data_IF_056273261895
#
_entry.id   IF_056273261895
#
_cell.length_a   1.000
_cell.length_b   1.000
_cell.length_c   1.000
_cell.angle_alpha   90.00
_cell.angle_beta   90.00
_cell.angle_gamma   90.00
#
_symmetry.space_group_name_H-M   'P 1'
#
loop_
_entity.id
_entity.type
_entity.pdbx_description
1 polymer ?
#
# COMPACT_ATOMS: atom_id res chain seq x y z
N UNK A 1 24.35 45.00 5.23
CA UNK A 1 25.09 43.71 5.46
C UNK A 1 24.89 42.50 4.38
N UNK A 2 25.61 42.15 3.66
CA UNK A 2 25.39 41.27 3.30
C UNK A 2 25.25 39.97 3.32
N UNK A 3 23.74 38.84 3.59
CA UNK A 3 23.51 37.68 3.82
C UNK A 3 24.78 37.20 3.01
N UNK A 4 25.68 36.17 3.98
CA UNK A 4 26.72 34.75 3.32
C UNK A 4 25.62 34.41 2.31
N UNK A 5 26.27 34.01 1.38
CA UNK A 5 25.96 33.31 -0.27
C UNK A 5 25.37 31.90 0.29
N UNK A 6 25.97 31.37 1.08
CA UNK A 6 26.27 30.16 1.48
C UNK A 6 24.90 29.64 2.75
N UNK A 7 24.64 30.79 3.21
CA UNK A 7 23.48 30.44 4.02
C UNK A 7 21.79 30.52 3.49
N UNK A 8 21.79 31.64 2.52
CA UNK A 8 20.90 31.76 1.83
C UNK A 8 20.90 30.44 1.27
N UNK A 9 21.49 29.65 0.36
CA UNK A 9 21.70 28.50 -0.16
C UNK A 9 21.23 26.96 0.55
N UNK A 10 21.67 27.34 2.05
CA UNK A 10 21.58 26.28 3.35
C UNK A 10 19.88 26.73 3.38
N UNK A 11 19.29 27.71 3.30
CA UNK A 11 18.19 28.12 4.24
C UNK A 11 16.89 27.49 3.05
N UNK A 12 17.42 27.41 1.36
CA UNK A 12 16.39 27.17 0.34
C UNK A 12 16.64 25.85 0.17
N UNK A 13 18.18 25.45 -0.04
CA UNK A 13 17.79 23.68 -0.56
C UNK A 13 17.57 22.47 0.77
N UNK A 14 17.96 22.80 2.22
CA UNK A 14 17.76 22.11 3.21
C UNK A 14 15.99 22.10 2.78
N UNK A 15 15.53 23.15 2.93
CA UNK A 15 13.83 22.80 3.02
C UNK A 15 13.44 21.90 1.95
N UNK A 16 14.22 22.32 1.01
CA UNK A 16 13.78 21.65 -0.86
C UNK A 16 13.85 20.74 -0.72
N UNK A 17 15.01 19.98 -0.72
CA UNK A 17 15.34 18.42 -0.27
C UNK A 17 14.50 17.84 0.98
N UNK A 18 14.23 18.29 1.80
CA UNK A 18 13.29 17.00 3.12
C UNK A 18 12.09 17.51 2.46
N UNK A 19 11.42 18.15 1.71
CA UNK A 19 10.13 18.46 1.10
C UNK A 19 9.73 17.60 0.13
N UNK A 20 11.36 17.20 -0.79
CA UNK A 20 11.14 16.36 -2.01
C UNK A 20 11.21 14.79 -1.33
N UNK A 21 11.84 14.67 -0.24
CA UNK A 21 12.07 13.29 0.29
C UNK A 21 10.60 12.98 0.75
N UNK A 22 10.41 13.78 1.60
CA UNK A 22 8.70 14.17 2.56
C UNK A 22 7.60 13.66 1.24
N UNK A 23 7.57 14.12 0.62
CA UNK A 23 6.44 14.19 -0.89
C UNK A 23 6.58 12.88 -1.13
N UNK A 24 7.77 12.19 -1.49
CA UNK A 24 8.51 10.86 -2.08
C UNK A 24 8.14 9.51 -1.07
N UNK A 25 8.14 9.86 0.11
CA UNK A 25 8.00 8.88 1.59
C UNK A 25 6.02 8.44 1.61
N UNK A 26 5.50 10.36 1.48
CA UNK A 26 3.96 9.99 1.83
C UNK A 26 3.79 9.55 0.17
N UNK A 27 3.71 9.87 -0.82
CA UNK A 27 3.78 8.69 -2.10
C UNK A 27 3.75 7.35 -2.22
N UNK A 28 4.32 7.05 -1.29
CA UNK A 28 4.78 5.53 -1.25
C UNK A 28 3.86 4.84 -0.22
N UNK A 29 3.67 5.41 0.78
CA UNK A 29 2.82 5.28 2.29
C UNK A 29 1.29 5.43 1.53
N UNK A 30 0.70 6.14 0.90
CA UNK A 30 -0.54 6.52 0.11
C UNK A 30 -0.88 5.44 -0.59
N UNK A 31 0.40 5.30 -1.51
CA UNK A 31 0.02 4.22 -2.78
C UNK A 31 -0.33 2.53 -1.98
N UNK A 32 0.90 2.26 -0.90
CA UNK A 32 0.46 0.98 -0.32
C UNK A 32 -0.64 0.91 0.29
N UNK A 33 -1.36 2.11 1.33
CA UNK A 33 -2.61 1.51 1.76
C UNK A 33 -3.80 1.65 0.54
N UNK A 34 -3.54 2.48 -0.09
CA UNK A 34 -4.99 2.22 -1.36
C UNK A 34 -4.63 1.01 -2.03
N UNK A 35 -3.28 0.41 -2.16
CA UNK A 35 -3.25 -1.26 -2.27
C UNK A 35 -3.76 -1.88 -1.81
N UNK A 36 -3.65 -1.69 -0.52
CA UNK A 36 -4.03 -2.50 0.18
C UNK A 36 -5.51 -2.35 0.53
N UNK A 37 -6.40 -2.09 0.62
CA UNK A 37 -8.21 -1.80 0.56
C UNK A 37 -8.15 -2.30 -0.49
N UNK A 38 -8.23 -1.99 -2.04
CA UNK A 38 -8.39 -2.41 -2.94
C UNK A 38 -7.93 -4.19 -3.06
N UNK A 39 -6.88 -4.49 -2.56
CA UNK A 39 -6.71 -5.75 -2.16
C UNK A 39 -7.26 -6.66 -1.38
N UNK A 40 -7.82 -5.61 -0.35
CA UNK A 40 -8.69 -6.53 0.71
C UNK A 40 -9.98 -6.83 0.00
N UNK A 41 -10.44 -5.84 -0.38
CA UNK A 41 -11.79 -6.26 -1.11
C UNK A 41 -11.94 -7.32 -1.99
N UNK A 42 -11.12 -7.37 -3.02
CA UNK A 42 -10.80 -8.56 -3.82
C UNK A 42 -10.33 -10.02 -3.24
N UNK A 43 -10.15 -9.44 -2.45
CA UNK A 43 -9.72 -11.18 -1.41
C UNK A 43 -10.99 -11.50 -0.94
N UNK A 44 -11.71 -10.55 -0.48
CA UNK A 44 -12.63 -10.48 0.90
C UNK A 44 -13.93 -11.50 -0.58
N UNK A 45 -14.12 -10.65 -1.56
CA UNK A 45 -15.02 -11.20 -2.71
C UNK A 45 -14.37 -12.34 -3.08
N UNK A 46 -13.40 -12.84 -3.32
CA UNK A 46 -12.69 -13.94 -3.83
C UNK A 46 -13.25 -15.14 -2.23
N UNK A 47 -12.85 -14.85 -1.71
CA UNK A 47 -13.65 -15.78 -0.42
C UNK A 47 -14.41 -16.00 -0.35
N UNK A 48 -15.81 -15.43 -0.71
CA UNK A 48 -16.96 -15.07 -0.89
C UNK A 48 -17.47 -16.13 -1.55
N UNK A 49 -17.16 -15.83 -2.50
CA UNK A 49 -17.26 -16.97 -4.16
C UNK A 49 -16.73 -18.22 -3.64
N UNK A 50 -14.91 -18.07 -3.01
CA UNK A 50 -14.66 -19.57 -3.31
C UNK A 50 -15.65 -20.00 -1.81
N UNK A 51 -16.46 -19.52 -0.78
CA UNK A 51 -17.44 -20.09 0.15
C UNK A 51 -18.36 -20.70 -0.36
N UNK A 52 -18.88 -20.02 -1.23
CA UNK A 52 -20.16 -20.24 -1.81
C UNK A 52 -20.26 -21.56 -2.95
N UNK A 53 -19.31 -21.66 -3.41
CA UNK A 53 -18.65 -22.65 -4.00
C UNK A 53 -17.97 -23.61 -4.20
N UNK A 54 -18.06 -24.21 -2.55
CA UNK A 54 -17.46 -25.35 -1.34
C UNK A 54 -18.64 -25.71 -0.99
N UNK A 55 -19.77 -24.61 -1.20
CA UNK A 55 -21.07 -25.11 -0.31
C UNK A 55 -22.10 -25.86 -1.46
N UNK A 56 -22.00 -25.69 -2.55
CA UNK A 56 -22.46 -26.23 -3.91
C UNK A 56 -21.67 -27.49 -4.40
N UNK A 57 -20.39 -27.62 -4.12
CA UNK A 57 -19.45 -28.85 -4.42
C UNK A 57 -20.23 -29.82 -3.27
N UNK A 58 -20.07 -29.03 -2.11
CA UNK A 58 -20.45 -30.04 -0.71
C UNK A 58 -22.46 -30.75 -0.78
N UNK A 59 -23.03 -30.08 -1.78
CA UNK A 59 -24.35 -30.37 -2.27
C UNK A 59 -24.09 -31.59 -3.40
N UNK A 60 -23.59 -31.27 -4.17
CA UNK A 60 -23.12 -32.53 -5.46
C UNK A 60 -22.92 -33.78 -4.60
N UNK A 61 -21.72 -33.42 -3.55
CA UNK A 61 -20.91 -34.69 -2.78
C UNK A 61 -22.40 -35.55 -2.14
N UNK A 62 -23.36 -35.00 -1.25
CA UNK A 62 -24.50 -35.29 -1.36
C UNK A 62 -25.38 -35.87 -2.13
N UNK A 63 -25.12 -35.83 -3.52
CA UNK A 63 -26.51 -36.10 -4.54
C UNK A 63 -25.83 -37.32 -5.47
N UNK A 64 -24.56 -37.88 -4.88
CA UNK A 64 -23.55 -38.34 -5.80
C UNK A 64 -23.83 -39.66 -6.28
N UNK A 65 -24.78 -40.48 -5.02
CA UNK A 65 -25.34 -41.74 -5.22
C UNK A 65 -26.53 -41.74 -6.09
N UNK A 66 -27.50 -40.87 -6.41
CA UNK A 66 -28.98 -40.79 -7.30
C UNK A 66 -28.36 -40.80 -8.75
N UNK A 67 -29.06 -41.03 -9.28
CA UNK A 67 -29.06 -41.13 -10.95
C UNK A 67 -28.79 -39.46 -11.75
N UNK A 68 -27.95 -39.56 -12.67
CA UNK A 68 -27.81 -38.29 -13.41
C UNK A 68 -28.47 -37.55 -13.27
N UNK A 69 -29.80 -38.14 -13.71
CA UNK A 69 -30.92 -37.19 -14.45
C UNK A 69 -31.23 -36.35 -12.90
N UNK A 70 -31.23 -36.79 -12.09
CA UNK A 70 -32.12 -36.50 -10.89
C UNK A 70 -31.08 -35.69 -10.21
N UNK A 71 -29.52 -35.79 -10.15
CA UNK A 71 -28.63 -35.07 -9.42
C UNK A 71 -28.48 -33.64 -10.42
N UNK A 72 -28.90 -33.42 -11.62
CA UNK A 72 -28.38 -32.84 -12.76
C UNK A 72 -29.57 -31.54 -12.47
N UNK A 73 -31.31 -31.98 -12.48
CA UNK A 73 -32.15 -31.15 -12.00
C UNK A 73 -31.91 -30.62 -11.01
N UNK A 74 -31.43 -31.42 -9.41
CA UNK A 74 -31.29 -30.48 -8.55
C UNK A 74 -29.81 -29.42 -8.51
N UNK A 75 -28.99 -29.98 -9.05
CA UNK A 75 -27.99 -28.88 -9.26
C UNK A 75 -28.03 -27.38 -10.51
N UNK A 76 -28.81 -27.84 -11.49
CA UNK A 76 -29.66 -26.91 -12.10
C UNK A 76 -30.51 -26.10 -11.20
N UNK A 77 -31.54 -26.69 -9.90
CA UNK A 77 -31.79 -25.58 -9.40
C UNK A 77 -31.05 -24.55 -8.42
N UNK A 78 -29.93 -25.26 -7.98
CA UNK A 78 -29.15 -24.48 -7.07
C UNK A 78 -27.81 -23.65 -8.03
N UNK A 79 -27.60 -23.97 -8.95
CA UNK A 79 -27.02 -23.63 -10.02
C UNK A 79 -27.63 -21.43 -10.19
N UNK A 80 -29.07 -22.03 -10.88
CA UNK A 80 -29.85 -20.66 -10.70
C UNK A 80 -30.17 -19.52 -9.50
N UNK A 81 -29.56 -19.94 -8.71
CA UNK A 81 -29.67 -19.40 -7.41
C UNK A 81 -27.84 -18.95 -7.19
N UNK A 82 -26.60 -19.14 -7.51
CA UNK A 82 -25.47 -19.18 -7.83
C UNK A 82 -24.86 -18.48 -8.99
N UNK A 83 -24.69 -16.87 -9.18
CA UNK A 83 -24.02 -16.67 -10.12
C UNK A 83 -22.60 -17.14 -10.06
N UNK A 84 -21.98 -17.16 -11.35
CA UNK A 84 -20.62 -17.78 -11.42
C UNK A 84 -20.29 -18.73 -12.21
N UNK A 85 -21.26 -20.08 -11.38
CA UNK A 85 -20.71 -21.43 -11.52
C UNK A 85 -21.36 -21.82 -13.07
N UNK A 86 -20.27 -22.20 -13.74
CA UNK A 86 -20.20 -22.47 -15.11
C UNK A 86 -20.62 -23.49 -15.79
N UNK A 87 -20.42 -24.49 -14.45
CA UNK A 87 -20.26 -26.29 -14.64
C UNK A 87 -20.17 -26.28 -13.37
N UNK A 88 -20.90 -27.89 -12.68
CA UNK A 88 -21.40 -28.75 -12.23
C UNK A 88 -21.71 -30.21 -11.61
N UNK A 89 -20.95 -30.89 -11.37
CA UNK A 89 -20.95 -32.39 -11.62
C UNK A 89 -20.44 -33.40 -10.80
N UNK A 90 -20.24 -34.85 -11.39
CA UNK A 90 -19.48 -35.51 -11.02
C UNK A 90 -18.50 -35.89 -11.60
N UNK A 91 -17.59 -36.82 -11.34
CA UNK A 91 -16.36 -36.85 -11.70
C UNK A 91 -16.06 -38.73 -11.20
N UNK A 92 -15.69 -39.66 -12.03
CA UNK A 92 -15.51 -41.07 -11.56
C UNK A 92 -14.11 -41.38 -12.55
N UNK A 93 -12.79 -41.90 -11.78
CA UNK A 93 -11.50 -41.98 -12.54
C UNK A 93 -10.73 -40.65 -13.62
N UNK A 94 -11.14 -39.69 -13.05
CA UNK A 94 -10.69 -38.65 -13.65
C UNK A 94 -11.75 -37.78 -15.19
N UNK A 95 -12.83 -38.77 -15.54
CA UNK A 95 -13.70 -38.76 -16.49
C UNK A 95 -14.94 -38.19 -15.97
N UNK A 96 -15.37 -37.10 -16.61
CA UNK A 96 -17.19 -37.11 -16.45
C UNK A 96 -17.91 -38.11 -16.01
N UNK A 97 -18.71 -38.04 -15.13
CA UNK A 97 -19.87 -39.15 -15.27
C UNK A 97 -21.04 -38.33 -15.32
N UNK A 98 -21.57 -37.06 -14.69
CA UNK A 98 -22.91 -36.34 -14.87
C UNK A 98 -21.90 -34.88 -14.72
N UNK A 99 -22.56 -34.10 -15.78
CA UNK A 99 -21.85 -32.49 -15.74
C UNK A 99 -23.29 -31.79 -16.60
N UNK A 100 -23.34 -30.58 -15.87
CA UNK A 100 -24.52 -29.98 -16.79
C UNK A 100 -24.40 -29.66 -18.30
N UNK A 101 -22.97 -29.09 -18.32
CA UNK A 101 -22.96 -28.45 -19.85
C UNK A 101 -22.31 -30.13 -20.92
N UNK A 102 -21.61 -30.73 -20.54
CA UNK A 102 -21.90 -32.06 -21.26
C UNK A 102 -22.71 -33.30 -20.81
N UNK A 103 -23.60 -33.16 -21.72
CA UNK A 103 -24.65 -34.47 -21.28
C UNK A 103 -24.29 -35.78 -21.78
N UNK A 104 -22.99 -35.47 -22.44
CA UNK A 104 -22.27 -36.93 -22.66
C UNK A 104 -21.54 -37.76 -21.52
N UNK A 105 -21.16 -38.90 -21.70
CA UNK A 105 -21.06 -39.67 -20.49
C UNK A 105 -19.57 -40.47 -20.90
N UNK A 106 -18.36 -40.05 -20.10
CA UNK A 106 -17.21 -40.83 -20.41
C UNK A 106 -16.46 -39.93 -20.66
N UNK A 107 -16.32 -37.94 -20.72
CA UNK A 107 -15.55 -37.76 -21.67
C UNK A 107 -14.29 -37.28 -20.65
N UNK A 108 -13.57 -37.02 -20.98
CA UNK A 108 -12.15 -36.70 -20.16
C UNK A 108 -12.62 -34.91 -19.35
N UNK A 109 -12.16 -35.17 -18.21
CA UNK A 109 -12.39 -33.90 -17.64
C UNK A 109 -11.46 -31.96 -18.12
N UNK A 110 -12.48 -31.50 -18.47
CA UNK A 110 -12.11 -29.92 -19.25
C UNK A 110 -10.76 -29.59 -19.05
N UNK A 111 -9.71 -30.42 -18.73
CA UNK A 111 -8.80 -29.19 -18.10
C UNK A 111 -8.22 -28.81 -19.58
N UNK A 112 -6.83 -27.46 -19.47
CA UNK A 112 -6.28 -27.49 -20.73
C UNK A 112 -4.63 -28.17 -21.00
N UNK A 113 -4.42 -28.25 -22.02
CA UNK A 113 -3.25 -29.27 -22.34
C UNK A 113 -2.05 -29.23 -21.38
N UNK A 114 -1.55 -30.55 -21.02
CA UNK A 114 -0.93 -30.92 -20.49
C UNK A 114 -1.24 -30.27 -18.85
N UNK A 115 -2.31 -30.19 -18.54
CA UNK A 115 -2.80 -30.60 -17.06
C UNK A 115 -3.71 -31.76 -17.20
N UNK A 116 -3.36 -31.97 -15.38
CA UNK A 116 -4.33 -33.14 -14.92
C UNK A 116 -4.67 -32.90 -13.54
N UNK A 117 -5.97 -33.69 -13.34
CA UNK A 117 -5.83 -33.94 -11.71
C UNK A 117 -4.98 -34.23 -10.98
N UNK A 118 -4.75 -34.24 -9.83
CA UNK A 118 -4.24 -34.87 -8.90
C UNK A 118 -4.88 -36.19 -8.93
N UNK A 119 -3.50 -37.67 -9.02
CA UNK A 119 -4.12 -38.52 -8.15
C UNK A 119 -3.18 -39.33 -7.54
N UNK A 120 -3.45 -39.11 -6.20
CA UNK A 120 -4.90 -39.39 -5.72
C UNK A 120 -5.65 -38.02 -5.32
N UNK A 121 -6.98 -38.53 -5.58
CA UNK A 121 -7.37 -36.63 -5.52
C UNK A 121 -7.31 -36.16 -4.14
N UNK A 122 -6.92 -35.48 -3.98
CA UNK A 122 -7.08 -34.72 -2.48
C UNK A 122 -8.65 -34.80 -1.58
N UNK A 123 -9.13 -35.05 -0.41
CA UNK A 123 -10.63 -34.36 -0.05
C UNK A 123 -11.04 -33.22 -0.53
N UNK A 124 -10.65 -32.58 -0.49
CA UNK A 124 -11.02 -30.74 -1.39
C UNK A 124 -9.21 -30.90 -2.01
N UNK A 125 -9.96 -30.11 -3.37
CA UNK A 125 -8.76 -29.20 -4.03
C UNK A 125 -9.05 -28.08 -4.80
N UNK A 126 -8.17 -26.98 -4.87
CA UNK A 126 -9.06 -26.03 -5.98
C UNK A 126 -7.96 -25.49 -6.53
N UNK A 127 -7.63 -25.45 -7.96
CA UNK A 127 -7.04 -24.44 -8.92
C UNK A 127 -7.52 -23.73 -9.65
N UNK A 128 -7.01 -22.84 -10.21
CA UNK A 128 -7.32 -21.59 -11.18
C UNK A 128 -6.25 -22.01 -12.31
N UNK A 129 -7.12 -21.50 -13.65
CA UNK A 129 -6.84 -21.98 -14.90
C UNK A 129 -6.83 -20.35 -15.54
N UNK A 130 -5.80 -20.09 -16.33
CA UNK A 130 -5.87 -18.69 -17.08
C UNK A 130 -6.60 -19.16 -18.51
N UNK A 131 -6.90 -20.74 -18.60
CA UNK A 131 -7.60 -20.60 -19.51
C UNK A 131 -7.99 -22.10 -19.66
N UNK A 132 -9.04 -22.65 -19.63
CA UNK A 132 -10.06 -23.99 -19.92
C UNK A 132 -11.07 -24.14 -21.46
N UNK A 133 -11.02 -25.78 -21.51
CA UNK A 133 -11.36 -26.04 -22.49
C UNK A 133 -13.11 -26.05 -22.71
N UNK A 134 -13.85 -25.86 -23.61
CA UNK A 134 -15.17 -25.77 -23.44
C UNK A 134 -16.40 -24.71 -23.07
N UNK A 135 -15.30 -23.60 -23.21
CA UNK A 135 -15.75 -22.34 -24.05
C UNK A 135 -14.62 -21.53 -24.29
N UNK A 136 -14.73 -19.97 -25.23
CA UNK A 136 -13.91 -19.25 -25.24
C UNK A 136 -12.85 -18.91 -24.47
N UNK A 137 -11.72 -19.23 -24.24
CA UNK A 137 -10.22 -18.52 -23.96
C UNK A 137 -10.56 -18.20 -22.46
N UNK A 138 -11.49 -18.40 -21.61
CA UNK A 138 -11.77 -17.71 -20.29
C UNK A 138 -11.03 -18.24 -19.34
N UNK A 139 -10.84 -17.63 -18.10
CA UNK A 139 -10.01 -18.12 -16.97
C UNK A 139 -10.92 -18.61 -16.22
N UNK A 140 -11.17 -19.83 -15.24
CA UNK A 140 -11.62 -20.62 -14.68
C UNK A 140 -11.09 -21.01 -13.16
N UNK A 141 -12.17 -21.32 -12.38
CA UNK A 141 -11.11 -21.68 -10.84
C UNK A 141 -12.32 -23.17 -10.73
N UNK A 142 -11.22 -24.17 -10.75
CA UNK A 142 -11.86 -25.64 -10.48
C UNK A 142 -12.01 -26.14 -8.59
N UNK A 143 -13.12 -26.29 -8.59
CA UNK A 143 -13.09 -26.31 -6.93
C UNK A 143 -13.73 -28.32 -6.98
N UNK A 144 -12.87 -29.23 -6.19
CA UNK A 144 -13.25 -30.87 -6.37
C UNK A 144 -13.26 -30.92 -5.06
N UNK A 145 -14.11 -32.45 -4.75
CA UNK A 145 -14.83 -32.48 -3.57
C UNK A 145 -14.84 -33.86 -3.35
N UNK A 146 -13.66 -34.75 -2.67
CA UNK A 146 -13.87 -36.54 -3.04
C UNK A 146 -15.42 -36.94 -2.19
N UNK A 147 -15.84 -37.71 -3.27
CA UNK A 147 -16.94 -38.35 -2.67
C UNK A 147 -16.79 -39.84 -2.30
N UNK A 148 -16.02 -40.75 -2.62
CA UNK A 148 -15.07 -42.16 -2.73
C UNK A 148 -13.85 -41.74 -3.35
N UNK A 149 -12.78 -42.86 -3.02
CA UNK A 149 -11.90 -43.00 -3.66
C UNK A 149 -11.55 -42.82 -5.15
N UNK A 150 -12.55 -43.02 -5.71
CA UNK A 150 -12.45 -42.80 -7.48
C UNK A 150 -13.37 -42.25 -7.95
N UNK A 151 -14.34 -41.51 -7.44
CA UNK A 151 -15.57 -40.15 -7.26
C UNK A 151 -15.75 -39.03 -6.73
N UNK A 152 -15.46 -38.17 -7.55
CA UNK A 152 -15.42 -36.34 -6.61
C UNK A 152 -16.54 -35.94 -7.44
N UNK A 153 -17.25 -34.79 -6.34
CA UNK A 153 -17.88 -33.85 -7.12
C UNK A 153 -17.32 -32.79 -7.50
N UNK A 154 -17.22 -32.10 -8.88
CA UNK A 154 -16.57 -30.96 -9.41
C UNK A 154 -17.13 -29.65 -9.10
N UNK A 155 -17.07 -28.16 -9.44
CA UNK A 155 -17.81 -26.71 -9.74
C UNK A 155 -16.64 -26.27 -10.35
N UNK A 156 -16.86 -25.35 -11.39
CA UNK A 156 -16.21 -24.84 -12.38
C UNK A 156 -16.78 -23.21 -12.20
N UNK A 157 -16.06 -22.06 -11.60
CA UNK A 157 -16.53 -20.98 -11.57
C UNK A 157 -15.77 -20.41 -12.54
N UNK A 158 -16.54 -19.55 -13.27
CA UNK A 158 -16.04 -18.40 -14.28
C UNK A 158 -15.49 -17.33 -13.77
N UNK A 159 -13.80 -17.08 -13.72
CA UNK A 159 -13.28 -16.34 -13.55
C UNK A 159 -13.56 -14.72 -13.80
N UNK A 160 -14.30 -14.71 -14.54
CA UNK A 160 -14.64 -13.49 -15.84
C UNK A 160 -15.05 -12.07 -14.29
N UNK A 161 -15.70 -12.13 -13.43
CA UNK A 161 -16.13 -11.60 -12.88
C UNK A 161 -15.22 -11.20 -11.69
N UNK A 162 -14.37 -11.83 -11.76
CA UNK A 162 -13.14 -11.35 -10.44
C UNK A 162 -12.15 -10.69 -11.71
N UNK A 163 -11.98 -10.81 -12.79
CA UNK A 163 -11.10 -10.68 -13.87
C UNK A 163 -11.59 -9.02 -14.13
N UNK A 164 -12.58 -9.09 -14.35
CA UNK A 164 -13.18 -7.88 -14.72
C UNK A 164 -12.83 -6.70 -13.63
N UNK A 165 -13.07 -6.87 -12.57
CA UNK A 165 -13.39 -6.15 -11.02
C UNK A 165 -11.84 -6.00 -10.93
N UNK A 166 -10.85 -6.94 -11.10
CA UNK A 166 -9.04 -6.40 -11.30
C UNK A 166 -8.96 -5.57 -12.66
N UNK A 167 -9.75 -5.66 -14.11
CA UNK A 167 -9.59 -5.13 -14.50
C UNK A 167 -9.85 -3.53 -14.49
N UNK A 168 -10.96 -3.30 -13.68
CA UNK A 168 -11.26 -1.84 -13.30
C UNK A 168 -10.46 -1.63 -11.93
N UNK A 169 -9.98 -1.76 -11.37
CA UNK A 169 -8.86 -1.85 -10.45
C UNK A 169 -7.82 -1.40 -10.73
N UNK A 170 -6.82 -2.52 -12.09
CA UNK A 170 -6.46 -1.82 -12.38
C UNK A 170 -6.19 -0.53 -13.07
N UNK A 171 -6.82 0.12 -13.37
CA UNK A 171 -7.06 0.99 -14.40
C UNK A 171 -7.02 2.24 -13.32
N UNK A 172 -7.60 2.29 -12.43
CA UNK A 172 -7.94 3.21 -11.26
C UNK A 172 -6.56 3.40 -10.82
N UNK A 173 -5.89 2.13 -10.68
CA UNK A 173 -4.76 1.89 -9.73
C UNK A 173 -3.50 2.14 -10.22
N UNK A 174 -3.64 2.16 -11.94
CA UNK A 174 -2.74 2.05 -12.12
C UNK A 174 -1.54 0.28 -12.32
N UNK A 175 -2.05 -0.45 -11.62
CA UNK A 175 -1.27 -1.11 -10.95
C UNK A 175 -1.60 -2.93 -11.85
N UNK A 176 -0.77 -3.94 -11.69
CA UNK A 176 -1.21 -5.11 -12.43
C UNK A 176 -1.38 -5.99 -10.85
N UNK A 177 -3.02 -6.44 -11.06
CA UNK A 177 -3.22 -7.11 -10.60
C UNK A 177 -3.71 -8.95 -10.56
N UNK A 178 -2.50 -9.96 -10.18
CA UNK A 178 -2.65 -11.16 -9.84
C UNK A 178 -3.00 -12.09 -9.03
N UNK A 179 -4.22 -13.00 -9.63
CA UNK A 179 -5.02 -13.35 -8.29
C UNK A 179 -4.64 -15.12 -8.46
N UNK A 180 -4.49 -15.76 -7.32
CA UNK A 180 -4.24 -17.19 -7.50
C UNK A 180 -5.23 -17.96 -6.55
N UNK A 181 -5.38 -18.99 -6.92
CA UNK A 181 -6.47 -20.26 -6.33
C UNK A 181 -5.44 -21.54 -6.69
N UNK A 182 -5.18 -21.97 -5.12
CA UNK A 182 -4.08 -23.01 -4.55
C UNK A 182 -2.79 -23.07 -5.65
N UNK A 183 -2.57 -23.72 -6.14
CA UNK A 183 -1.12 -23.83 -6.94
C UNK A 183 -1.66 -24.17 -8.63
N UNK A 184 -3.13 -22.91 -8.77
CA UNK A 184 -3.03 -22.85 -9.92
C UNK A 184 -2.16 -21.59 -10.75
N UNK A 185 -2.86 -21.61 -11.94
CA UNK A 185 -2.37 -20.56 -12.78
C UNK A 185 -2.71 -19.15 -12.82
N UNK A 186 -2.02 -17.89 -12.58
CA UNK A 186 -2.40 -16.78 -12.25
C UNK A 186 -3.46 -16.03 -13.02
N UNK A 187 -4.69 -15.36 -12.61
CA UNK A 187 -5.88 -15.08 -13.22
C UNK A 187 -5.28 -13.11 -13.37
N UNK A 188 -4.68 -12.41 -14.17
CA UNK A 188 -4.18 -11.31 -14.44
C UNK A 188 -5.35 -10.12 -15.01
N UNK A 189 -5.08 -9.36 -14.36
CA UNK A 189 -5.97 -8.03 -15.08
C UNK A 189 -5.21 -7.39 -16.16
N UNK A 190 -6.41 -6.60 -16.96
CA UNK A 190 -5.62 -6.33 -18.52
C UNK A 190 -5.45 -4.59 -17.82
N UNK A 191 -4.89 -3.93 -18.30
CA UNK A 191 -3.65 -4.43 -19.36
C UNK A 191 -2.87 -5.18 -18.63
N UNK A 192 -2.01 -6.28 -19.30
CA UNK A 192 -0.82 -6.90 -18.21
C UNK A 192 0.42 -6.86 -18.26
N UNK A 193 0.43 -5.39 -19.71
CA UNK A 193 2.00 -4.75 -19.99
C UNK A 193 2.36 -3.64 -19.40
N UNK A 194 3.10 -3.44 -18.37
CA UNK A 194 3.81 -2.02 -18.13
C UNK A 194 5.26 -2.32 -17.47
N UNK A 195 5.77 -0.98 -18.64
CA UNK A 195 6.86 -1.17 -18.00
C UNK A 195 7.51 -1.13 -16.88
N UNK A 196 8.70 -1.76 -16.36
CA UNK A 196 9.45 -1.81 -14.82
C UNK A 196 8.40 -1.43 -14.17
N UNK A 197 8.17 -2.78 -13.39
CA UNK A 197 7.84 -2.76 -12.29
C UNK A 197 8.83 -2.78 -10.65
N UNK A 198 8.71 -1.88 -10.28
CA UNK A 198 9.45 -1.52 -9.19
C UNK A 198 8.86 -1.67 -7.29
N UNK A 199 7.55 -2.12 -7.46
CA UNK A 199 7.30 -2.36 -6.37
C UNK A 199 6.04 -3.95 -6.29
N UNK A 200 6.24 -4.80 -5.47
CA UNK A 200 5.26 -5.65 -5.40
C UNK A 200 4.93 -6.13 -4.72
N UNK A 201 3.45 -6.32 -3.94
CA UNK A 201 2.94 -6.70 -2.68
C UNK A 201 1.95 -8.10 -2.77
N UNK A 202 2.13 -8.64 -1.85
CA UNK A 202 1.54 -10.27 -2.04
C UNK A 202 0.91 -9.96 -0.63
N UNK A 203 -0.83 -10.16 -1.01
CA UNK A 203 -1.72 -10.68 0.25
C UNK A 203 -2.12 -12.34 0.19
N UNK A 204 -2.48 -12.60 1.00
CA UNK A 204 -2.71 -14.27 0.79
C UNK A 204 -4.07 -14.25 2.02
N UNK A 205 -5.05 -15.43 1.61
CA UNK A 205 -6.02 -15.80 2.93
C UNK A 205 -5.71 -16.06 3.67
N UNK A 206 -6.54 -16.03 5.14
CA UNK A 206 -6.20 -17.01 6.63
C UNK A 206 -5.69 -18.33 6.10
N UNK A 207 -6.70 -19.01 5.48
CA UNK A 207 -6.51 -20.30 4.92
C UNK A 207 -5.35 -20.90 3.60
N UNK A 208 -4.41 -19.58 3.42
CA UNK A 208 -3.35 -19.94 2.47
C UNK A 208 -3.80 -20.05 1.09
N UNK A 209 -4.71 -20.07 0.78
CA UNK A 209 -5.47 -20.82 -0.66
C UNK A 209 -5.68 -20.08 -2.04
N UNK A 210 -6.15 -18.66 -1.21
CA UNK A 210 -5.96 -17.54 -2.13
C UNK A 210 -4.64 -16.65 -1.90
N UNK A 211 -3.88 -16.45 -3.17
CA UNK A 211 -3.25 -15.35 -3.25
C UNK A 211 -3.74 -14.30 -3.99
N UNK A 212 -3.10 -13.17 -3.64
CA UNK A 212 -2.95 -12.07 -4.65
C UNK A 212 -2.15 -11.30 -4.49
N UNK A 213 -1.33 -11.32 -5.96
CA UNK A 213 0.06 -10.05 -6.02
C UNK A 213 -0.13 -8.50 -6.65
N UNK A 214 -0.07 -7.88 -6.54
CA UNK A 214 -0.14 -6.62 -6.84
C UNK A 214 1.27 -6.17 -7.27
N UNK A 215 1.05 -5.65 -8.46
CA UNK A 215 2.70 -4.98 -9.10
C UNK A 215 2.32 -3.30 -9.24
N UNK A 216 2.92 -2.81 -8.81
CA UNK A 216 3.04 -1.36 -9.56
C UNK A 216 4.41 -0.79 -10.70
N UNK A 217 3.87 -0.44 -11.35
CA UNK A 217 5.12 0.06 -12.34
C UNK A 217 5.45 1.51 -11.83
N UNK A 218 6.85 2.11 -12.07
CA UNK A 218 7.57 2.91 -12.16
C UNK A 218 6.32 4.10 -12.42
N UNK A 219 6.04 4.23 -13.66
CA UNK A 219 5.30 5.03 -14.24
C UNK A 219 3.86 5.83 -13.16
N UNK A 220 3.54 5.13 -12.56
CA UNK A 220 2.07 5.35 -11.37
C UNK A 220 2.67 6.05 -10.11
N UNK A 221 4.31 5.39 -9.82
CA UNK A 221 4.60 6.02 -8.42
C UNK A 221 5.24 7.63 -8.70
N UNK A 222 5.76 7.45 -9.78
CA UNK A 222 5.98 8.70 -10.42
C UNK A 222 4.80 9.96 -10.50
N UNK A 223 3.88 9.19 -11.04
CA UNK A 223 3.05 10.20 -11.31
C UNK A 223 1.98 10.45 -10.07
N UNK A 224 2.16 9.64 -8.85
CA UNK A 224 1.53 10.21 -7.56
C UNK A 224 2.54 10.80 -6.88
N UNK A 225 3.92 10.56 -6.84
CA UNK A 225 4.97 11.66 -6.80
C UNK A 225 4.68 13.13 -7.01
N UNK A 226 4.68 12.96 -8.24
CA UNK A 226 4.37 14.49 -9.02
C UNK A 226 2.74 15.05 -8.98
N UNK A 227 2.06 14.39 -8.25
CA UNK A 227 0.90 15.21 -7.93
C UNK A 227 1.15 15.72 -6.39
N UNK A 228 1.39 14.93 -5.57
CA UNK A 228 2.12 14.93 -3.93
C UNK A 228 2.91 16.53 -4.40
N UNK A 229 4.07 16.98 -5.24
CA UNK A 229 4.54 17.40 -5.49
C UNK A 229 3.82 19.32 -5.39
N UNK A 230 2.87 18.92 -5.96
CA UNK A 230 2.24 20.17 -6.01
C UNK A 230 1.80 21.00 -5.15
N UNK A 231 1.94 20.13 -3.90
CA UNK A 231 1.44 20.61 -1.93
C UNK A 231 3.08 21.03 -1.55
N UNK A 232 3.71 20.01 -2.10
CA UNK A 232 5.27 19.93 -1.01
C UNK A 232 6.25 21.09 -1.69
N UNK A 233 6.15 21.48 -2.73
CA UNK A 233 6.90 22.88 -3.40
C UNK A 233 6.78 23.89 -2.72
N UNK A 234 5.26 24.57 -2.87
CA UNK A 234 4.64 25.65 -2.34
C UNK A 234 4.95 25.76 -0.84
N UNK A 235 4.90 24.83 0.29
CA UNK A 235 4.96 24.56 1.25
C UNK A 235 6.86 24.71 1.53
N UNK A 236 7.69 24.81 0.83
CA UNK A 236 8.92 24.82 1.07
C UNK A 236 9.51 25.97 0.59
N UNK A 237 8.52 26.60 -0.47
CA UNK A 237 8.90 28.04 -0.54
C UNK A 237 8.68 28.56 1.29
N UNK A 238 7.35 28.45 1.57
CA UNK A 238 7.11 29.08 2.67
C UNK A 238 7.85 28.96 3.64
N UNK A 239 8.04 27.91 3.96
CA UNK A 239 9.28 27.15 4.95
C UNK A 239 10.67 28.07 4.60
N UNK A 240 11.26 28.03 3.43
CA UNK A 240 12.33 28.84 3.60
C UNK A 240 12.27 30.83 3.35
N UNK A 241 10.66 31.16 3.19
CA UNK A 241 10.67 32.18 3.40
C UNK A 241 10.72 32.51 4.86
N UNK A 242 10.35 31.63 5.61
CA UNK A 242 9.98 31.87 6.99
C UNK A 242 11.42 32.02 7.80
N UNK A 243 12.32 30.79 7.70
CA UNK A 243 13.71 31.00 8.01
C UNK A 243 14.88 31.98 7.72
N UNK A 244 13.92 32.82 6.16
CA UNK A 244 14.98 33.39 6.34
C UNK A 244 14.24 34.89 6.85
N UNK A 245 12.89 35.11 6.94
CA UNK A 245 12.82 36.36 7.88
C UNK A 245 13.25 36.42 9.40
N UNK A 246 13.51 35.04 9.85
CA UNK A 246 13.62 34.68 11.41
C UNK A 246 14.80 35.29 11.62
N UNK A 247 15.71 34.93 10.75
CA UNK A 247 17.10 34.86 10.84
C UNK A 247 17.65 36.04 10.44
N UNK A 248 16.69 36.76 9.40
CA UNK A 248 17.00 38.56 9.01
C UNK A 248 16.17 38.97 10.67
N UNK A 249 15.49 38.77 11.46
CA UNK A 249 15.33 39.61 12.73
C UNK A 249 15.99 38.64 13.77
N UNK A 250 16.60 37.63 13.75
CA UNK A 250 17.54 37.44 14.81
C UNK A 250 19.01 37.87 14.76
N UNK A 251 19.17 38.30 13.63
CA UNK A 251 20.53 38.54 13.21
C UNK A 251 20.35 40.29 13.45
N UNK A 252 19.07 41.21 13.28
CA UNK A 252 19.14 42.04 13.52
C UNK A 252 19.05 42.64 15.15
N UNK A 253 18.38 41.97 15.71
CA UNK A 253 18.64 41.96 17.61
C UNK A 253 20.30 41.62 18.43
N UNK A 254 20.58 40.87 17.27
CA UNK A 254 22.19 40.56 17.94
C UNK A 254 22.82 41.79 17.68
N UNK A 255 23.09 42.36 16.58
CA UNK A 255 23.50 43.76 16.05
C UNK A 255 22.86 44.52 16.86
N UNK A 256 21.67 44.75 16.81
CA UNK A 256 21.73 46.00 17.88
C UNK A 256 21.97 46.48 19.11
N UNK A 257 22.70 45.23 19.84
CA UNK A 257 23.32 44.91 21.00
C UNK A 257 24.26 45.21 20.61
N UNK A 258 25.10 44.83 19.60
CA UNK A 258 26.98 44.71 19.72
C UNK A 258 27.13 46.77 19.30
N UNK A 259 26.04 46.87 18.24
CA UNK A 259 25.97 48.59 17.74
C UNK A 259 25.84 49.40 18.98
N UNK A 260 25.04 49.08 20.03
CA UNK A 260 24.86 50.40 21.18
C UNK A 260 26.23 50.11 21.87
N UNK A 261 26.61 48.72 22.39
CA UNK A 261 27.39 49.00 23.36
C UNK A 261 28.88 49.56 22.48
N UNK A 262 29.21 49.17 20.96
CA UNK A 262 30.12 50.08 20.19
C UNK A 262 29.83 51.86 20.47
N UNK A 263 28.93 51.94 20.19
CA UNK A 263 28.32 53.26 19.81
C UNK A 263 28.59 54.04 22.05
N UNK A 264 27.99 53.29 22.54
CA UNK A 264 28.21 53.61 24.07
C UNK A 264 29.69 53.83 24.57
N UNK A 265 30.86 53.08 24.00
CA UNK A 265 32.07 53.16 24.09
C UNK A 265 32.36 54.93 23.34
N UNK A 266 32.34 55.11 22.34
CA UNK A 266 32.57 55.79 21.31
C UNK A 266 32.20 57.21 21.57
N UNK A 267 31.09 57.01 22.24
CA UNK A 267 30.44 58.04 23.43
C UNK A 267 30.85 58.20 24.38
N UNK A 268 31.54 57.95 24.89
CA UNK A 268 32.27 57.58 26.42
C UNK A 268 31.53 57.85 27.50
N UNK A 269 30.06 56.42 27.11
CA UNK A 269 28.90 56.95 27.88
C UNK A 269 29.27 55.62 29.20
N UNK A 270 30.07 54.50 29.64
CA UNK A 270 30.68 53.85 29.85
C UNK A 270 31.55 54.78 31.40
N UNK A 271 30.55 54.29 32.45
CA UNK A 271 31.19 55.05 33.85
C UNK A 271 31.76 54.09 34.82
N UNK A 272 33.16 54.34 35.58
CA UNK A 272 33.24 53.14 36.47
C UNK A 272 33.09 53.62 38.33
N UNK A 273 32.39 52.87 38.70
CA UNK A 273 31.68 53.05 39.95
C UNK A 273 32.64 52.15 41.09
N UNK A 274 33.00 52.90 42.25
CA UNK A 274 34.04 51.61 42.67
C UNK A 274 33.26 51.22 44.03
N UNK A 275 33.42 50.51 44.27
CA UNK A 275 32.72 49.94 45.74
C UNK A 275 33.78 49.28 46.66
N UNK A 276 33.77 49.47 47.71
CA UNK A 276 34.72 49.32 48.74
C UNK A 276 34.65 47.97 48.88
N UNK A 277 35.55 47.30 49.52
CA UNK A 277 35.63 45.65 49.79
C UNK A 277 36.25 46.10 51.35
N UNK A 278 35.49 46.01 52.47
CA UNK A 278 35.70 45.84 53.99
C UNK A 278 36.11 44.52 54.16
N UNK A 279 37.43 44.30 55.00
CA UNK A 279 37.80 43.30 55.73
C UNK A 279 36.91 43.45 56.83
N UNK A 280 36.08 42.48 56.99
CA UNK A 280 35.61 42.17 58.28
C UNK A 280 35.74 42.24 59.55
N UNK A 281 37.82 41.10 59.57
CA UNK A 281 37.87 40.62 60.46
C UNK A 281 38.65 42.23 61.66
N UNK A 282 39.45 42.66 60.31
CA UNK A 282 40.07 44.24 60.84
C UNK A 282 39.31 45.45 60.43
N UNK A 283 38.45 45.61 60.26
CA UNK A 283 37.34 46.31 60.05
C UNK A 283 37.76 48.06 58.91
N UNK A 284 38.90 47.12 58.14
CA UNK A 284 39.36 48.04 57.69
C UNK A 284 39.36 48.04 56.14
N UNK A 285 38.91 48.80 55.24
CA UNK A 285 39.31 48.85 53.82
C UNK A 285 40.44 47.76 53.06
N UNK A 286 40.18 47.07 52.42
CA UNK A 286 41.29 46.11 52.22
C UNK A 286 41.43 46.32 50.69
N UNK A 287 40.23 47.00 49.70
CA UNK A 287 40.42 47.35 48.45
C UNK A 287 39.37 48.06 48.09
N UNK A 288 39.14 48.35 46.62
CA UNK A 288 38.23 48.59 46.08
C UNK A 288 37.84 47.75 44.48
N UNK A 289 36.34 47.53 44.32
CA UNK A 289 36.16 46.54 42.71
C UNK A 289 35.88 47.87 42.44
N UNK A 290 36.46 47.27 41.06
CA UNK A 290 35.95 48.92 39.71
C UNK A 290 34.81 48.24 39.47
N UNK A 291 33.65 48.46 39.19
CA UNK A 291 32.20 48.44 38.44
C UNK A 291 32.08 48.87 37.35
N UNK A 292 31.85 48.34 36.24
CA UNK A 292 31.60 49.36 34.78
C UNK A 292 29.94 49.74 34.80
N UNK A 293 29.92 50.85 34.74
CA UNK A 293 28.25 51.13 34.76
C UNK A 293 28.26 51.62 33.21
N UNK A 294 26.83 51.61 32.82
CA UNK A 294 26.51 51.96 31.52
C UNK A 294 24.97 52.17 31.74
N UNK A 295 24.61 53.61 31.76
CA UNK A 295 23.47 54.55 32.04
C UNK A 295 22.57 54.21 30.70
N UNK A 296 21.24 53.83 30.86
CA UNK A 296 20.81 53.94 29.39
C UNK A 296 19.75 55.17 29.78
N UNK A 297 18.98 55.68 28.49
CA UNK A 297 18.49 56.89 27.93
C UNK A 297 17.30 56.84 29.48
N UNK A 298 16.72 56.21 29.78
CA UNK A 298 15.51 55.58 30.44
C UNK A 298 16.20 55.55 32.14
N UNK A 299 17.45 56.28 32.52
CA UNK A 299 17.96 56.29 34.05
C UNK A 299 17.97 54.80 34.46
N UNK A 300 18.33 53.61 33.69
CA UNK A 300 18.47 52.38 33.91
C UNK A 300 20.10 52.61 34.17
N UNK A 301 20.85 51.32 35.09
CA UNK A 301 22.31 51.63 34.58
C UNK A 301 22.42 49.49 33.88
N UNK A 302 23.15 49.25 33.31
CA UNK A 302 23.23 48.02 32.96
C UNK A 302 24.56 47.66 33.84
#
# INVERSE_FOLDING_TARGET
MKLKLSYIICAVLVPLVMMLTLALLVSVLQFKQDVALSAKTLLRFSEDVSTASWRVTGQAVKLADRPCAEILSELNRTRAFTPYIRDIGLLEKGNLLCSFVSREQAHPFPLPPGKTLPTPLPARWVRSFSWMAGGPGRPAVVYTQQVAADKAAFVIVDSRYVQELMDVLSEEREAVFSLRFGKGDAIISQPAQYDRIVMTQNYVTDDGKISLTVAAPLGTLTAVWMKSLLIFIPLSFCFSFLTLVLYRHWSKMRMSMAREIIRGMKNAQFTVHYQPVFNVNRGNCGGVEALMRWPLPDGRFI
#
